data_IF_234690559571
#
_entry.id   IF_234690559571
#
_cell.length_a   1.000
_cell.length_b   1.000
_cell.length_c   1.000
_cell.angle_alpha   90.00
_cell.angle_beta   90.00
_cell.angle_gamma   90.00
#
_symmetry.space_group_name_H-M   'P 1'
#
loop_
_entity.id
_entity.type
_entity.pdbx_description
1 polymer ?
#
# COMPACT_ATOMS: atom_id res chain seq x y z
N UNK A 1 -5.59 10.26 23.53
CA UNK A 1 -6.72 9.86 22.55
C UNK A 1 -7.07 8.63 22.86
N UNK A 2 -8.78 8.41 22.62
CA UNK A 2 -8.87 6.99 23.11
C UNK A 2 -9.36 5.92 22.16
N UNK A 3 -7.78 5.22 21.99
CA UNK A 3 -7.37 4.08 21.64
C UNK A 3 -8.55 3.21 21.45
N UNK A 4 -9.01 2.72 19.99
CA UNK A 4 -10.17 2.14 19.84
C UNK A 4 -9.99 0.88 20.20
N UNK A 5 -10.98 0.38 20.98
CA UNK A 5 -11.41 -1.42 21.19
C UNK A 5 -10.37 -1.91 19.70
N UNK A 6 -9.73 -3.34 20.05
CA UNK A 6 -9.23 -4.07 18.69
C UNK A 6 -10.70 -4.90 18.26
N UNK A 7 -11.07 -4.88 16.77
CA UNK A 7 -12.04 -5.41 15.92
C UNK A 7 -10.82 -6.90 16.02
N UNK A 8 -11.73 -7.53 16.85
CA UNK A 8 -11.50 -9.39 16.83
C UNK A 8 -12.01 -9.76 15.59
N UNK A 9 -12.79 -9.69 14.93
CA UNK A 9 -13.92 -9.89 14.05
C UNK A 9 -13.78 -9.17 12.81
N UNK A 10 -13.48 -8.71 12.13
CA UNK A 10 -13.09 -7.31 11.20
C UNK A 10 -13.98 -8.41 9.60
N UNK A 11 -14.83 -7.24 9.10
CA UNK A 11 -15.99 -7.52 8.10
C UNK A 11 -15.47 -8.39 6.99
N UNK A 12 -13.46 -8.35 7.14
CA UNK A 12 -13.15 -9.03 5.96
C UNK A 12 -11.71 -8.85 6.43
N UNK A 13 -10.76 -9.84 5.79
CA UNK A 13 -8.80 -10.06 6.03
C UNK A 13 -8.47 -9.47 5.65
N UNK A 14 -7.71 -8.40 6.23
CA UNK A 14 -5.89 -7.78 5.48
C UNK A 14 -5.42 -8.11 6.44
N UNK A 15 -4.21 -8.78 5.37
CA UNK A 15 -3.05 -10.00 5.43
C UNK A 15 -1.92 -8.42 6.13
N UNK A 16 -1.69 -7.88 5.21
CA UNK A 16 -0.75 -6.80 5.07
C UNK A 16 -0.81 -5.36 3.95
N UNK A 17 -0.17 -4.39 3.53
CA UNK A 17 -0.18 -3.52 2.98
C UNK A 17 0.87 -4.44 2.09
N UNK A 18 0.67 -4.00 0.35
CA UNK A 18 1.59 -4.83 -0.45
C UNK A 18 2.30 -3.76 -1.58
N UNK A 19 2.01 -2.83 -1.85
CA UNK A 19 2.60 -1.88 -2.19
C UNK A 19 1.76 -0.45 -2.67
N UNK A 20 2.65 0.21 -3.05
CA UNK A 20 2.58 1.56 -3.34
C UNK A 20 2.28 2.12 -4.85
N UNK A 21 1.25 3.15 -5.47
CA UNK A 21 1.41 4.07 -6.71
C UNK A 21 1.95 5.39 -6.50
N UNK A 22 2.65 5.70 -7.66
CA UNK A 22 3.25 6.95 -7.34
C UNK A 22 3.31 8.06 -8.63
N UNK A 23 2.48 8.46 -8.67
CA UNK A 23 2.82 9.73 -10.00
C UNK A 23 3.89 10.42 -9.77
N UNK A 24 4.68 10.28 -10.58
CA UNK A 24 6.34 10.88 -10.58
C UNK A 24 6.69 12.25 -11.75
N UNK A 25 6.73 13.26 -12.01
CA UNK A 25 7.36 14.14 -13.14
C UNK A 25 8.15 14.00 -14.10
N UNK A 26 9.56 13.01 -13.50
CA UNK A 26 10.55 12.23 -13.83
C UNK A 26 10.88 11.27 -13.84
N UNK A 27 10.39 10.27 -14.59
CA UNK A 27 10.79 8.59 -14.37
C UNK A 27 12.08 8.27 -14.26
N UNK A 28 13.43 9.07 -14.89
CA UNK A 28 14.54 8.43 -15.12
C UNK A 28 14.92 9.61 -14.09
N UNK A 29 14.78 10.33 -13.43
CA UNK A 29 15.08 10.45 -11.98
C UNK A 29 14.83 9.97 -10.73
N UNK A 30 13.76 9.48 -11.34
CA UNK A 30 12.91 8.41 -9.88
C UNK A 30 13.67 7.39 -9.61
N UNK A 31 14.05 6.62 -11.35
CA UNK A 31 14.14 5.75 -11.22
C UNK A 31 15.91 5.38 -10.46
N UNK A 32 16.77 6.85 -11.15
CA UNK A 32 17.83 7.02 -10.57
C UNK A 32 17.96 7.11 -8.86
N UNK A 33 16.95 7.52 -8.37
CA UNK A 33 16.82 7.35 -6.79
C UNK A 33 16.60 6.04 -6.21
N UNK A 34 15.38 5.65 -6.68
CA UNK A 34 14.60 4.41 -6.50
C UNK A 34 15.39 2.98 -7.11
N UNK A 35 16.35 2.89 -8.19
CA UNK A 35 17.06 2.10 -8.55
C UNK A 35 18.51 2.44 -7.97
N UNK A 36 19.58 3.06 -8.37
CA UNK A 36 20.31 3.31 -8.30
C UNK A 36 21.00 3.43 -7.53
N UNK A 37 20.11 4.29 -6.42
CA UNK A 37 21.09 5.03 -4.71
C UNK A 37 20.51 4.07 -4.20
N UNK A 38 19.05 3.24 -4.09
CA UNK A 38 18.16 2.57 -2.86
C UNK A 38 18.55 1.76 -3.55
N UNK A 39 18.52 0.76 -4.55
CA UNK A 39 18.70 -0.30 -4.95
C UNK A 39 17.54 -1.53 -5.01
N UNK A 40 16.63 -0.77 -5.55
CA UNK A 40 15.11 -1.25 -5.53
C UNK A 40 15.71 -2.59 -7.38
N UNK A 41 14.52 -3.46 -6.97
CA UNK A 41 14.98 -3.86 -8.72
C UNK A 41 14.20 -3.76 -9.19
N UNK A 42 13.92 -3.42 -10.89
CA UNK A 42 12.84 -3.24 -11.52
C UNK A 42 12.44 -4.94 -11.98
N UNK A 43 11.56 -4.72 -11.92
CA UNK A 43 10.24 -5.90 -12.66
C UNK A 43 9.87 -5.76 -13.60
N UNK A 44 9.89 -4.55 -14.20
CA UNK A 44 9.03 -4.03 -15.27
C UNK A 44 9.19 -2.68 -15.42
N UNK A 45 9.31 -2.12 -17.15
CA UNK A 45 9.50 -0.72 -16.91
C UNK A 45 9.69 -0.34 -18.69
N UNK A 46 8.89 1.03 -18.75
CA UNK A 46 9.10 1.34 -20.17
C UNK A 46 8.76 2.99 -19.91
N UNK A 47 8.23 3.26 -21.26
CA UNK A 47 8.04 5.23 -21.36
C UNK A 47 7.67 6.08 -20.27
N UNK A 48 6.51 5.06 -19.68
CA UNK A 48 5.70 5.59 -18.34
C UNK A 48 5.01 4.83 -17.44
N UNK A 49 5.85 3.92 -16.82
CA UNK A 49 5.65 3.35 -15.75
C UNK A 49 6.74 2.40 -15.84
N UNK A 50 7.16 2.19 -14.33
CA UNK A 50 8.53 1.20 -13.60
C UNK A 50 7.65 0.91 -12.40
N UNK A 51 8.18 -0.71 -12.75
CA UNK A 51 7.79 -1.47 -11.55
C UNK A 51 9.07 -1.96 -10.76
N UNK A 52 8.90 -1.87 -9.33
CA UNK A 52 10.09 -1.84 -8.77
C UNK A 52 9.59 -2.67 -7.90
N UNK A 53 10.67 -4.10 -7.36
CA UNK A 53 10.23 -4.89 -5.99
C UNK A 53 11.90 -4.84 -5.07
N UNK A 54 11.29 -4.70 -3.62
CA UNK A 54 12.08 -5.03 -2.90
C UNK A 54 13.20 -6.48 -2.84
N UNK A 55 14.57 -6.66 -2.18
CA UNK A 55 14.88 -7.80 -2.11
C UNK A 55 14.47 -9.61 -2.04
N UNK A 56 13.06 -8.95 -0.85
CA UNK A 56 13.12 -10.27 -0.01
C UNK A 56 11.31 -10.25 -0.68
N UNK A 57 10.81 -9.65 -1.38
CA UNK A 57 9.57 -9.55 -1.85
C UNK A 57 9.40 -10.71 -2.79
N UNK A 58 7.81 -11.16 -2.62
CA UNK A 58 8.10 -12.58 -3.58
C UNK A 58 7.04 -12.32 -4.80
N UNK A 59 6.17 -11.22 -4.13
CA UNK A 59 5.21 -10.18 -5.34
C UNK A 59 6.02 -9.57 -6.58
N UNK A 60 5.07 -9.50 -7.75
CA UNK A 60 5.88 -8.68 -8.95
C UNK A 60 6.26 -7.22 -8.23
N UNK A 61 5.32 -6.59 -7.52
CA UNK A 61 5.97 -5.30 -7.43
C UNK A 61 5.86 -4.76 -5.78
N UNK A 62 6.56 -4.19 -4.87
CA UNK A 62 6.37 -3.00 -3.94
C UNK A 62 6.08 -2.04 -3.95
N UNK A 63 6.16 -1.11 -5.76
CA UNK A 63 6.19 -0.18 -5.87
C UNK A 63 5.84 0.39 -7.16
N UNK A 64 5.48 0.84 -7.84
CA UNK A 64 5.08 1.60 -9.05
C UNK A 64 5.00 2.97 -9.20
N UNK A 65 5.77 3.21 -10.01
CA UNK A 65 5.80 4.64 -10.53
C UNK A 65 5.29 5.07 -11.95
N UNK A 66 4.69 5.84 -11.56
CA UNK A 66 4.11 5.94 -13.31
C UNK A 66 4.30 7.85 -13.53
N UNK A 67 4.49 7.90 -14.86
CA UNK A 67 4.86 9.30 -15.24
C UNK A 67 3.58 10.20 -15.15
N UNK A 68 3.53 11.31 -14.84
CA UNK A 68 2.18 12.45 -14.67
C UNK A 68 2.80 13.60 -14.54
N UNK A 69 2.32 14.97 -14.48
CA UNK A 69 2.56 16.44 -14.52
C UNK A 69 2.94 16.54 -13.18
N UNK A 70 2.06 15.67 -11.79
CA UNK A 70 2.12 16.48 -10.60
C UNK A 70 2.34 14.87 -10.19
N UNK A 71 3.15 15.19 -9.12
CA UNK A 71 3.60 14.07 -8.00
C UNK A 71 2.25 14.27 -7.05
N UNK A 72 2.23 12.78 -7.19
CA UNK A 72 1.17 12.19 -5.84
C UNK A 72 1.51 10.86 -5.71
N UNK A 73 0.25 10.62 -4.49
CA UNK A 73 0.43 9.03 -4.06
C UNK A 73 -0.99 8.94 -5.05
N UNK A 74 -1.03 7.80 -5.99
CA UNK A 74 -2.05 7.06 -6.47
C UNK A 74 -2.61 6.61 -6.08
N UNK A 75 -2.47 5.50 -5.01
CA UNK A 75 -3.05 4.53 -4.14
C UNK A 75 -1.87 3.72 -3.25
N UNK A 76 -2.87 3.42 -2.33
CA UNK A 76 -2.50 2.15 -1.37
C UNK A 76 -2.53 1.44 -1.31
N UNK A 77 -2.14 0.18 -1.55
CA UNK A 77 -2.63 -0.84 -1.88
C UNK A 77 -2.70 -2.20 -0.62
N UNK A 78 -3.33 -2.60 -0.44
CA UNK A 78 -3.49 -3.94 0.88
C UNK A 78 -4.15 -5.21 -0.01
N UNK A 79 -3.19 -5.99 0.44
CA UNK A 79 -3.11 -7.84 0.38
C UNK A 79 -4.57 -8.45 1.55
N UNK A 80 -5.39 -8.72 0.95
CA UNK A 80 -6.67 -9.29 0.91
C UNK A 80 -6.13 -11.11 1.31
N UNK A 81 -6.98 -11.67 2.06
CA UNK A 81 -6.42 -13.13 2.45
C UNK A 81 -7.18 -14.33 1.42
N UNK A 82 -8.45 -14.07 1.00
CA UNK A 82 -8.86 -14.51 0.23
C UNK A 82 -9.91 -14.08 -0.96
N UNK A 83 -10.06 -14.81 -2.01
CA UNK A 83 -11.26 -13.90 -2.73
C UNK A 83 -12.20 -13.29 -2.17
N UNK A 84 -13.21 -14.19 -1.78
CA UNK A 84 -14.09 -13.65 -1.02
C UNK A 84 -14.27 -12.21 0.13
N UNK A 85 -12.86 -12.03 0.34
CA UNK A 85 -12.80 -10.77 1.70
C UNK A 85 -13.11 -9.82 0.17
N UNK A 86 -12.64 -9.57 -1.23
CA UNK A 86 -12.73 -8.58 -1.93
C UNK A 86 -14.59 -8.01 -2.11
N UNK A 87 -15.86 -9.27 -2.19
CA UNK A 87 -16.87 -8.79 -2.01
C UNK A 87 -17.11 -8.33 -0.67
N UNK A 88 -16.55 -8.98 0.55
CA UNK A 88 -17.16 -8.37 1.88
C UNK A 88 -16.38 -7.16 1.69
N UNK A 89 -15.13 -6.77 1.61
CA UNK A 89 -15.07 -5.24 1.30
C UNK A 89 -15.68 -4.65 0.72
N UNK A 90 -15.94 -4.52 -0.55
CA UNK A 90 -16.91 -3.73 -1.55
C UNK A 90 -18.44 -3.53 -0.40
N UNK A 91 -18.66 -4.46 0.23
CA UNK A 91 -19.91 -4.59 0.67
C UNK A 91 -19.57 -3.52 1.89
N UNK A 92 -18.83 -3.69 2.58
CA UNK A 92 -18.27 -3.27 3.64
C UNK A 92 -18.19 -1.65 3.64
N UNK A 93 -17.51 -0.90 2.36
CA UNK A 93 -17.15 -0.07 1.77
C UNK A 93 -18.66 1.13 1.73
N UNK A 94 -18.76 0.52 0.69
CA UNK A 94 -20.82 0.82 0.33
C UNK A 94 -21.46 1.25 1.25
N UNK A 95 -21.71 0.04 2.72
CA UNK A 95 -22.55 0.70 3.55
C UNK A 95 -21.78 2.01 4.39
N UNK A 96 -21.17 2.04 4.05
CA UNK A 96 -20.31 3.35 4.92
C UNK A 96 -20.30 4.76 3.60
N UNK A 97 -21.22 4.46 2.82
CA UNK A 97 -21.24 5.47 1.93
C UNK A 97 -19.73 5.85 1.48
N UNK A 98 -18.90 4.86 1.12
CA UNK A 98 -17.58 5.21 0.80
C UNK A 98 -17.93 4.89 -0.81
N UNK A 99 -16.86 5.66 -2.19
CA UNK A 99 -17.03 5.09 -3.08
C UNK A 99 -16.11 3.75 -3.60
N UNK A 100 -16.72 2.87 -4.49
CA UNK A 100 -16.31 1.48 -4.09
C UNK A 100 -15.89 1.38 -6.24
N UNK A 101 -14.80 0.67 -6.47
CA UNK A 101 -14.56 0.60 -8.10
C UNK A 101 -13.62 -0.62 -8.11
N UNK A 102 -14.22 -0.83 -9.03
CA UNK A 102 -12.73 -2.04 -9.34
C UNK A 102 -11.87 -1.55 -10.71
N UNK A 103 -10.92 -1.82 -10.56
CA UNK A 103 -10.01 -1.37 -11.34
C UNK A 103 -9.21 -2.47 -11.57
N UNK A 104 -8.51 -2.72 -13.33
CA UNK A 104 -7.34 -4.01 -13.76
C UNK A 104 -5.93 -3.10 -13.22
N UNK A 105 -5.12 -4.31 -12.97
CA UNK A 105 -4.08 -3.72 -12.80
C UNK A 105 -3.21 -4.76 -13.09
N UNK A 106 -1.72 -3.98 -13.71
CA UNK A 106 -0.49 -5.81 -14.61
C UNK A 106 -0.30 -6.31 -13.29
N UNK A 107 -0.23 -7.61 -13.71
CA UNK A 107 0.67 -8.17 -12.80
C UNK A 107 -0.15 -8.30 -11.34
N UNK A 108 -1.53 -8.48 -11.35
CA UNK A 108 -2.06 -8.48 -10.12
C UNK A 108 -3.77 -8.85 -10.36
N UNK A 109 -4.27 -9.49 -9.42
CA UNK A 109 -6.07 -9.92 -9.61
C UNK A 109 -7.24 -8.67 -9.34
N UNK A 110 -7.98 -8.84 -9.87
CA UNK A 110 -8.70 -7.59 -9.68
C UNK A 110 -8.60 -7.00 -8.58
N UNK A 111 -8.85 -6.05 -8.45
CA UNK A 111 -8.79 -4.93 -7.06
C UNK A 111 -9.87 -4.14 -7.33
N UNK A 112 -10.09 -3.91 -6.27
CA UNK A 112 -11.11 -2.78 -5.31
C UNK A 112 -10.31 -1.70 -4.71
N UNK A 113 -10.34 -0.78 -5.57
CA UNK A 113 -10.30 0.66 -5.45
C UNK A 113 -11.70 1.40 -4.52
N UNK A 114 -10.69 1.98 -3.50
CA UNK A 114 -11.90 3.20 -2.48
C UNK A 114 -11.21 4.51 -1.77
N UNK A 115 -10.94 4.90 -0.82
CA UNK A 115 -10.94 6.08 -0.07
C UNK A 115 -10.84 5.58 1.26
N UNK A 116 -9.52 6.14 2.11
CA UNK A 116 -10.36 6.26 3.50
C UNK A 116 -10.97 7.49 3.79
N UNK A 117 -11.08 7.64 5.40
CA UNK A 117 -11.85 8.55 6.00
C UNK A 117 -11.31 10.52 5.71
N UNK A 118 -10.15 9.93 4.99
CA UNK A 118 -9.53 11.45 4.09
C UNK A 118 -9.64 11.96 3.32
N UNK A 119 -9.83 10.94 2.43
CA UNK A 119 -9.65 10.65 0.97
C UNK A 119 -8.60 10.07 0.14
N UNK A 120 -7.51 9.70 0.96
CA UNK A 120 -6.42 9.08 0.83
C UNK A 120 -6.89 7.64 -0.17
N UNK A 121 -6.50 7.36 -1.30
CA UNK A 121 -6.95 6.45 -2.56
C UNK A 121 -6.32 5.43 -1.61
N UNK A 122 -7.22 4.21 -1.54
CA UNK A 122 -6.34 2.76 -0.75
C UNK A 122 -7.25 1.69 -1.77
N UNK A 123 -6.25 0.61 -1.98
CA UNK A 123 -6.80 -0.59 -2.71
C UNK A 123 -6.39 -1.82 -2.35
N UNK A 124 -7.29 -3.07 -2.70
CA UNK A 124 -7.39 -4.24 -1.96
C UNK A 124 -7.60 -5.45 -3.31
N UNK A 125 -6.55 -6.22 -3.19
CA UNK A 125 -6.27 -7.95 -4.06
C UNK A 125 -5.84 -8.59 -3.31
N UNK A 126 -5.65 -9.87 -3.93
CA UNK A 126 -5.86 -10.83 -3.32
C UNK A 126 -4.47 -11.53 -3.66
N UNK A 127 -4.36 -11.78 -5.02
CA UNK A 127 -3.34 -12.39 -5.58
C UNK A 127 -2.23 -11.46 -6.59
N UNK A 128 -1.33 -11.87 -6.99
CA UNK A 128 0.20 -11.35 -7.85
C UNK A 128 0.82 -11.98 -8.11
N UNK A 129 1.17 -11.79 -9.37
CA UNK A 129 2.42 -12.56 -10.20
C UNK A 129 3.41 -12.61 -9.09
N UNK A 130 4.53 -13.88 -8.85
CA UNK A 130 5.41 -13.79 -7.97
C UNK A 130 6.75 -14.02 -8.80
N UNK A 131 7.94 -13.61 -8.55
CA UNK A 131 8.81 -13.74 -9.49
C UNK A 131 9.62 -14.33 -8.39
N UNK A 132 10.89 -15.23 -8.92
CA UNK A 132 11.98 -15.93 -8.93
C UNK A 132 12.69 -15.09 -7.31
N UNK A 133 12.43 -16.12 -6.18
CA UNK A 133 13.33 -15.24 -5.06
C UNK A 133 14.81 -14.72 -5.59
N UNK A 134 15.25 -13.59 -4.82
CA UNK A 134 16.42 -12.99 -5.04
C UNK A 134 17.28 -12.63 -3.93
N UNK A 135 16.85 -13.05 -2.48
CA UNK A 135 17.18 -12.43 -2.03
C UNK A 135 18.98 -13.40 -0.82
N UNK A 136 18.86 -14.43 -1.98
CA UNK A 136 20.17 -15.43 -1.70
C UNK A 136 21.13 -14.88 -3.23
N UNK A 137 20.78 -14.46 -3.98
CA UNK A 137 21.51 -14.03 -4.83
C UNK A 137 22.10 -13.00 -4.43
N UNK A 138 23.65 -13.00 -3.62
CA UNK A 138 24.36 -11.61 -3.02
C UNK A 138 25.11 -10.67 -4.04
N UNK A 139 25.83 -11.18 -5.28
CA UNK A 139 25.50 -10.14 -6.35
C UNK A 139 24.99 -9.15 -6.67
N UNK A 140 23.50 -8.93 -6.34
CA UNK A 140 22.49 -7.87 -6.87
C UNK A 140 22.43 -6.89 -5.16
N UNK A 141 23.48 -7.33 -4.75
CA UNK A 141 23.22 -6.35 -3.11
C UNK A 141 24.21 -5.17 -3.39
N UNK A 142 23.54 -4.19 -4.09
CA UNK A 142 24.23 -2.97 -4.60
C UNK A 142 23.89 -1.98 -3.50
N UNK A 143 24.44 -0.86 -3.43
CA UNK A 143 23.68 0.30 -2.82
C UNK A 143 22.42 -0.19 -1.57
N UNK A 144 21.62 0.68 -0.89
CA UNK A 144 21.34 0.71 0.20
C UNK A 144 20.66 -1.05 0.44
N UNK A 145 20.03 -1.14 -1.04
CA UNK A 145 19.10 -2.54 -0.65
C UNK A 145 18.08 -2.65 0.61
N UNK A 146 16.58 -2.00 0.29
CA UNK A 146 15.77 -2.51 1.03
C UNK A 146 15.22 -3.83 0.66
N UNK A 147 14.67 -4.69 2.10
CA UNK A 147 14.57 -6.21 2.10
C UNK A 147 13.25 -6.15 1.38
N UNK A 148 12.33 -5.24 2.32
CA UNK A 148 10.60 -5.29 1.77
C UNK A 148 10.02 -4.01 2.02
N UNK A 149 8.86 -3.31 1.57
CA UNK A 149 7.76 -2.61 2.17
C UNK A 149 7.39 -2.91 3.80
N UNK A 150 7.33 -1.92 4.23
CA UNK A 150 6.79 -2.32 6.09
C UNK A 150 5.60 -1.69 6.36
N UNK A 151 5.44 -0.30 6.36
CA UNK A 151 4.29 0.59 6.39
C UNK A 151 4.12 1.74 5.61
N UNK A 152 2.84 2.24 5.86
CA UNK A 152 2.60 3.71 5.18
C UNK A 152 2.64 4.59 6.13
N UNK A 153 3.15 5.89 5.99
CA UNK A 153 2.66 6.92 7.08
C UNK A 153 1.64 8.07 6.35
N UNK A 154 0.55 8.04 6.59
CA UNK A 154 -0.55 9.10 6.32
C UNK A 154 -0.65 10.54 7.33
N UNK A 155 -0.62 11.61 6.81
CA UNK A 155 -1.20 12.67 7.50
C UNK A 155 -2.19 12.96 7.64
N UNK A 156 -3.09 12.79 8.92
CA UNK A 156 -4.40 13.37 9.41
C UNK A 156 -4.57 14.38 9.93
N UNK A 157 -6.08 15.19 9.54
CA UNK A 157 -6.57 16.53 10.43
C UNK A 157 -7.17 16.12 11.52
N UNK A 158 -7.37 14.25 11.74
CA UNK A 158 -7.98 13.85 13.08
C UNK A 158 -7.83 12.35 12.81
N UNK A 159 -6.61 12.33 13.91
CA UNK A 159 -6.03 10.86 14.14
C UNK A 159 -6.91 9.89 14.80
N UNK A 160 -7.73 10.59 15.49
CA UNK A 160 -8.82 9.21 16.51
C UNK A 160 -9.71 9.11 15.38
N UNK A 161 -10.27 9.93 14.33
CA UNK A 161 -11.30 9.16 13.28
C UNK A 161 -10.61 8.40 12.54
N UNK A 162 -9.66 8.54 11.92
CA UNK A 162 -8.52 8.19 11.16
C UNK A 162 -8.10 6.69 12.35
N UNK A 163 -7.77 6.64 13.36
CA UNK A 163 -7.42 5.39 13.52
C UNK A 163 -8.35 4.39 14.28
N UNK A 164 -9.99 4.93 14.31
CA UNK A 164 -11.12 4.52 14.34
C UNK A 164 -11.50 3.40 13.41
N UNK A 165 -11.48 4.76 12.14
CA UNK A 165 -11.50 4.21 10.70
C UNK A 165 -10.80 2.66 10.24
N UNK A 166 -9.74 2.78 10.48
CA UNK A 166 -8.81 1.45 10.43
C UNK A 166 -8.85 0.67 11.66
N UNK A 167 -9.09 0.68 12.21
CA UNK A 167 -9.27 -0.23 13.25
C UNK A 167 -10.87 -0.99 13.16
N UNK A 168 -11.56 -0.27 12.43
CA UNK A 168 -12.89 -0.90 12.12
C UNK A 168 -13.18 -2.01 11.18
N UNK A 169 -12.12 -1.85 10.22
CA UNK A 169 -11.85 -3.53 9.66
C UNK A 169 -10.71 -4.30 9.80
N UNK A 170 -9.82 -3.64 10.87
CA UNK A 170 -9.15 -5.18 11.52
C UNK A 170 -7.76 -4.66 12.04
N UNK A 171 -7.25 -3.01 11.26
CA UNK A 171 -5.79 -2.79 12.39
C UNK A 171 -5.83 -2.39 13.79
N UNK A 172 -4.92 -2.54 14.35
CA UNK A 172 -4.82 -2.75 15.34
C UNK A 172 -3.34 -1.59 15.91
N UNK A 173 -3.80 0.13 16.66
CA UNK A 173 -2.87 0.84 17.34
C UNK A 173 -1.99 -0.04 17.81
N UNK A 174 -0.47 -0.16 17.60
CA UNK A 174 0.86 -0.37 18.38
C UNK A 174 1.06 0.38 19.56
N UNK A 175 1.58 1.61 18.92
CA UNK A 175 1.90 2.44 19.67
C UNK A 175 1.13 4.27 19.29
N UNK A 176 0.95 4.76 19.90
CA UNK A 176 0.56 5.92 19.93
C UNK A 176 1.33 7.11 20.58
N UNK A 177 1.08 8.37 20.25
CA UNK A 177 1.63 9.76 21.42
C UNK A 177 0.54 10.35 21.17
N UNK A 178 -0.01 10.84 22.77
CA UNK A 178 -0.53 11.96 22.86
C UNK A 178 -0.42 13.07 23.32
N UNK A 179 -1.00 14.40 23.57
CA UNK A 179 -0.19 15.73 24.37
C UNK A 179 -1.11 15.68 25.96
N UNK A 180 -0.65 16.03 26.87
CA UNK A 180 -1.19 16.11 27.99
C UNK A 180 -2.49 17.51 28.38
N UNK A 181 -1.81 18.36 27.43
CA UNK A 181 -3.32 19.48 27.23
C UNK A 181 -4.65 19.24 26.54
N UNK A 182 -4.49 18.23 25.15
CA UNK A 182 -5.58 18.36 24.89
C UNK A 182 -5.85 16.61 24.51
N UNK A 183 -5.04 16.20 25.40
CA UNK A 183 -5.54 14.20 25.50
C UNK A 183 -5.74 13.53 24.10
N UNK A 184 -5.02 14.13 23.39
CA UNK A 184 -4.84 13.85 22.20
C UNK A 184 -3.63 13.93 21.27
#
# INVERSE_FOLDING_TARGET
MPVPSPNLYPPFNVVRLSHIGLNVRDLKKSRAFYVDTLGLQVTYEDSETITLRALEERGHHCMVLTRADEPSVEYLAFKLYAEEDLEKAEAYFRAKGLPVEYVERAYQSKTLRTRDNLGVPIEFFVSMDKLEPIHQKYELYRGVKPLRIDHFNIFSTNVDESAAFYNDFGFRVTEYTEDEETGR
#
